data_IF_528792010150
#
_entry.id   IF_528792010150
#
_cell.length_a   1.000
_cell.length_b   1.000
_cell.length_c   1.000
_cell.angle_alpha   90.00
_cell.angle_beta   90.00
_cell.angle_gamma   90.00
#
_symmetry.space_group_name_H-M   'P 1'
#
loop_
_entity.id
_entity.type
_entity.pdbx_description
1 polymer ?
#
# COMPACT_ATOMS: atom_id res chain seq x y z
N UNK A 1 -5.81 -2.47 -15.35
CA UNK A 1 -6.02 -1.86 -14.44
C UNK A 1 -5.07 -1.56 -12.86
N UNK A 2 -4.94 -0.52 -12.87
CA UNK A 2 -3.52 -0.78 -12.02
C UNK A 2 -3.60 -0.37 -10.71
N UNK A 3 -3.13 -0.74 -9.57
CA UNK A 3 -3.76 -1.13 -8.46
C UNK A 3 -2.67 0.11 -7.62
N UNK A 4 -3.41 0.84 -6.99
CA UNK A 4 -2.28 1.39 -6.01
C UNK A 4 -2.59 1.86 -4.48
N UNK A 5 -1.80 1.62 -3.80
CA UNK A 5 -1.51 2.07 -2.66
C UNK A 5 -0.91 3.26 -1.97
N UNK A 6 -1.95 4.09 -1.34
CA UNK A 6 -1.00 5.78 -1.23
C UNK A 6 -0.47 5.05 0.67
N UNK A 7 0.32 5.97 0.82
CA UNK A 7 1.41 6.32 2.05
C UNK A 7 1.25 7.55 2.65
N UNK A 8 0.77 7.95 3.46
CA UNK A 8 0.59 9.22 4.01
C UNK A 8 1.79 8.96 5.27
N UNK A 9 2.81 9.50 5.46
CA UNK A 9 3.65 9.29 6.90
C UNK A 9 3.62 10.81 7.35
N UNK A 10 2.85 11.09 8.94
CA UNK A 10 2.40 12.11 9.43
C UNK A 10 3.43 11.86 10.54
N UNK A 11 4.33 12.90 10.50
CA UNK A 11 5.68 13.45 11.82
C UNK A 11 5.36 14.64 11.99
N UNK A 12 4.55 14.71 13.74
CA UNK A 12 4.85 16.25 14.03
C UNK A 12 3.74 17.27 12.73
N UNK A 13 4.09 17.81 12.69
CA UNK A 13 3.42 19.02 11.87
C UNK A 13 4.27 18.65 10.17
N UNK A 14 4.36 17.54 10.25
CA UNK A 14 4.93 17.59 8.53
C UNK A 14 3.88 16.13 8.05
N UNK A 15 3.09 16.18 6.75
CA UNK A 15 2.88 15.16 6.43
C UNK A 15 3.40 15.17 4.58
N UNK A 16 4.44 13.69 4.57
CA UNK A 16 4.96 13.32 3.33
C UNK A 16 3.64 12.07 2.87
N UNK A 17 3.79 12.11 1.29
CA UNK A 17 2.90 11.11 0.90
C UNK A 17 3.34 10.48 -0.52
N UNK A 18 3.32 9.19 -0.13
CA UNK A 18 4.10 8.33 -1.14
C UNK A 18 2.92 7.54 -2.31
N UNK A 19 2.80 6.95 -3.35
CA UNK A 19 2.40 6.14 -3.77
C UNK A 19 3.01 5.15 -4.42
N UNK A 20 2.78 3.80 -4.23
CA UNK A 20 2.95 2.47 -4.88
C UNK A 20 1.91 2.10 -5.71
N UNK A 21 2.31 1.88 -6.74
CA UNK A 21 1.60 1.14 -7.85
C UNK A 21 2.27 -0.12 -8.37
N UNK A 22 1.06 -1.17 -8.55
CA UNK A 22 1.39 -3.11 -9.09
C UNK A 22 0.52 -2.67 -10.64
N UNK A 23 1.05 -3.10 -11.38
CA UNK A 23 0.70 -3.37 -12.90
C UNK A 23 -0.05 -4.95 -12.30
N UNK A 24 -0.96 -5.09 -13.28
CA UNK A 24 -2.16 -6.26 -12.73
C UNK A 24 -1.36 -7.66 -13.49
N UNK A 25 -0.19 -7.64 -14.15
CA UNK A 25 0.38 -8.74 -14.39
C UNK A 25 1.40 -9.31 -13.36
N UNK A 26 2.05 -8.20 -12.66
CA UNK A 26 2.94 -8.46 -11.50
C UNK A 26 2.28 -8.80 -10.25
N UNK A 27 0.80 -8.61 -10.12
CA UNK A 27 -0.15 -8.72 -9.21
C UNK A 27 -0.78 -10.03 -8.67
N UNK A 28 -0.53 -10.46 -10.14
CA UNK A 28 -1.50 -11.97 -10.87
C UNK A 28 -0.15 -13.05 -10.46
N UNK A 29 1.07 -12.48 -10.44
CA UNK A 29 1.96 -13.25 -10.42
C UNK A 29 2.29 -13.50 -9.18
N UNK A 30 1.90 -12.59 -7.88
CA UNK A 30 2.67 -11.98 -6.39
C UNK A 30 1.32 -13.02 -5.94
N UNK A 31 0.22 -12.98 -6.20
CA UNK A 31 -1.11 -13.45 -5.35
C UNK A 31 -1.40 -15.03 -5.99
N UNK A 32 -0.89 -15.29 -6.85
CA UNK A 32 -0.73 -16.31 -7.30
C UNK A 32 0.28 -17.24 -6.50
N UNK A 33 1.26 -16.81 -6.30
CA UNK A 33 2.35 -17.42 -5.26
C UNK A 33 1.88 -17.54 -4.06
N UNK A 34 1.67 -16.65 -3.39
CA UNK A 34 0.97 -16.29 -1.89
C UNK A 34 0.15 -17.29 -2.00
N UNK A 35 -0.74 -17.63 -2.93
CA UNK A 35 -1.67 -18.84 -2.76
C UNK A 35 -1.80 -20.24 -2.99
N UNK A 36 -1.04 -20.35 -3.52
CA UNK A 36 -0.08 -21.85 -3.93
C UNK A 36 0.45 -21.98 -2.76
N UNK A 37 1.85 -21.28 -1.99
CA UNK A 37 2.38 -21.12 -0.83
C UNK A 37 1.79 -21.19 0.20
N UNK A 38 0.05 -21.38 0.31
CA UNK A 38 -0.15 -21.44 1.48
C UNK A 38 0.28 -20.36 2.59
N UNK A 39 0.71 -18.95 2.50
CA UNK A 39 1.31 -17.86 3.03
C UNK A 39 0.22 -17.66 4.24
N UNK A 40 0.37 -17.40 5.85
CA UNK A 40 -0.60 -17.09 6.61
C UNK A 40 -0.99 -15.20 6.20
N UNK A 41 -2.13 -15.17 6.02
CA UNK A 41 -2.08 -13.93 5.56
C UNK A 41 -2.10 -12.99 6.66
N UNK A 42 -2.28 -12.83 7.87
CA UNK A 42 -2.02 -11.84 8.94
C UNK A 42 -0.67 -11.44 9.04
N UNK A 43 0.54 -12.30 8.92
CA UNK A 43 1.45 -12.52 8.71
C UNK A 43 2.17 -11.87 7.51
N UNK A 44 1.51 -12.07 6.78
CA UNK A 44 1.71 -11.32 5.19
C UNK A 44 1.96 -9.77 5.14
N UNK A 45 0.60 -9.42 5.51
CA UNK A 45 0.29 -8.38 5.79
C UNK A 45 1.08 -7.38 6.88
N UNK A 46 1.08 -7.68 7.96
CA UNK A 46 2.46 -7.41 8.89
C UNK A 46 3.59 -7.13 8.41
N UNK A 47 4.20 -8.00 7.39
CA UNK A 47 5.45 -8.23 6.44
C UNK A 47 4.97 -6.92 5.57
N UNK A 48 4.04 -6.74 4.87
CA UNK A 48 4.13 -6.05 3.72
C UNK A 48 3.73 -4.59 3.63
N UNK A 49 3.11 -4.23 5.44
CA UNK A 49 3.50 -3.19 5.29
C UNK A 49 4.96 -2.46 6.13
N UNK A 50 5.61 -3.53 6.61
CA UNK A 50 6.75 -3.29 7.34
C UNK A 50 7.60 -2.42 6.53
N UNK A 51 7.49 -3.84 5.26
CA UNK A 51 8.44 -3.08 4.19
C UNK A 51 8.32 -1.58 3.33
N UNK A 52 6.74 -1.16 3.21
CA UNK A 52 6.56 -0.40 2.53
C UNK A 52 6.91 1.12 3.93
N UNK A 53 6.35 0.58 5.06
CA UNK A 53 7.16 1.70 6.11
C UNK A 53 8.12 2.15 5.99
N UNK A 54 9.50 1.15 6.02
CA UNK A 54 10.75 0.69 5.77
C UNK A 54 11.05 1.96 4.56
N UNK A 55 10.70 1.30 3.62
CA UNK A 55 10.87 2.25 2.20
C UNK A 55 10.23 4.05 2.32
N UNK A 56 9.01 4.48 2.53
CA UNK A 56 8.65 5.60 3.44
C UNK A 56 9.90 5.93 4.23
N UNK A 57 9.89 6.13 5.06
CA UNK A 57 11.30 6.46 6.22
C UNK A 57 12.85 6.47 5.79
N UNK A 58 12.66 5.77 4.60
CA UNK A 58 14.05 5.83 4.42
C UNK A 58 14.45 7.07 3.18
N UNK A 59 12.79 7.45 2.81
CA UNK A 59 13.37 8.42 2.27
C UNK A 59 14.11 8.85 0.86
N UNK A 60 14.81 7.76 0.21
CA UNK A 60 15.89 8.01 -0.71
C UNK A 60 15.26 7.70 -1.54
N UNK A 61 15.76 8.15 -2.81
CA UNK A 61 15.30 8.39 -4.41
C UNK A 61 16.00 7.66 -5.23
N UNK A 62 17.15 6.63 -4.33
CA UNK A 62 17.98 5.74 -5.15
C UNK A 62 17.28 4.36 -4.51
N UNK A 63 16.15 3.96 -4.93
CA UNK A 63 15.81 2.28 -4.61
C UNK A 63 16.89 1.74 -5.26
N UNK A 64 17.28 0.40 -4.87
CA UNK A 64 17.87 -1.00 -5.35
C UNK A 64 16.72 -1.38 -5.95
N UNK A 65 17.24 -2.26 -6.85
CA UNK A 65 15.77 -3.51 -7.56
C UNK A 65 15.60 -4.32 -6.52
N UNK A 66 16.04 -4.75 -5.23
CA UNK A 66 15.40 -5.65 -4.38
C UNK A 66 14.54 -4.46 -3.51
N UNK A 67 14.42 -3.39 -3.40
CA UNK A 67 13.35 -2.26 -2.71
C UNK A 67 12.36 -2.58 -3.70
N UNK A 68 12.88 -2.20 -5.25
CA UNK A 68 11.80 -2.47 -6.25
C UNK A 68 10.43 -3.39 -6.07
N UNK A 69 11.10 -4.84 -6.27
CA UNK A 69 10.88 -5.80 -5.80
C UNK A 69 9.80 -6.38 -4.92
N UNK A 70 10.34 -6.07 -3.54
CA UNK A 70 9.90 -5.93 -2.47
C UNK A 70 8.71 -4.96 -2.46
N UNK A 71 8.57 -4.04 -3.20
CA UNK A 71 7.80 -3.10 -3.46
C UNK A 71 6.63 -3.68 -3.83
N UNK A 72 6.59 -3.87 -5.22
CA UNK A 72 5.74 -4.51 -5.90
C UNK A 72 5.04 -5.89 -5.51
N UNK A 73 5.64 -6.96 -4.14
CA UNK A 73 5.27 -7.92 -3.46
C UNK A 73 4.45 -6.89 -2.22
N UNK A 74 4.75 -6.55 -1.81
CA UNK A 74 4.34 -5.70 -0.49
C UNK A 74 2.69 -4.88 -0.82
N UNK A 75 2.97 -4.06 -2.09
CA UNK A 75 1.40 -3.61 -2.32
C UNK A 75 0.97 -4.34 -2.84
N UNK A 76 0.92 -5.62 -3.82
CA UNK A 76 0.03 -6.60 -4.02
C UNK A 76 -0.24 -7.02 -3.53
N UNK A 77 0.19 -7.82 -1.93
CA UNK A 77 -0.15 -8.19 -0.92
C UNK A 77 -1.55 -7.56 0.20
N UNK A 78 -0.74 -5.95 -0.11
CA UNK A 78 -2.10 -5.06 0.80
C UNK A 78 -3.61 -5.28 0.33
N UNK A 79 -3.29 -4.70 -1.25
CA UNK A 79 -4.21 -4.51 -1.79
C UNK A 79 -5.05 -5.64 -2.23
N UNK A 80 -4.25 -6.85 -2.41
CA UNK A 80 -5.31 -8.31 -2.26
C UNK A 80 -6.14 -8.19 -0.80
N UNK A 81 -5.57 -8.02 0.17
CA UNK A 81 -5.83 -8.42 1.45
C UNK A 81 -7.35 -7.60 1.44
N UNK A 82 -7.10 -6.11 1.07
CA UNK A 82 -8.25 -5.23 1.92
C UNK A 82 -9.46 -5.31 0.65
N UNK A 83 -8.74 -5.53 -0.61
CA UNK A 83 -10.22 -5.41 -1.74
C UNK A 83 -10.55 -7.12 -1.93
N UNK A 84 -9.90 -8.07 -1.78
CA UNK A 84 -10.35 -9.03 -2.47
C UNK A 84 -10.80 -10.30 -1.06
N UNK A 85 -9.07 -10.42 -0.33
CA UNK A 85 -8.77 -11.10 1.01
C UNK A 85 -10.05 -11.32 2.23
N UNK A 86 -10.41 -9.95 2.55
CA UNK A 86 -11.30 -9.64 3.46
C UNK A 86 -12.58 -9.89 2.83
N UNK A 87 -13.58 -10.06 3.91
CA UNK A 87 -15.15 -10.16 4.13
C UNK A 87 -16.16 -9.10 3.31
N UNK A 88 -16.81 -9.55 2.49
CA UNK A 88 -17.39 -8.46 1.73
C UNK A 88 -17.80 -6.80 2.06
N UNK A 89 -18.87 -6.98 3.25
CA UNK A 89 -18.83 -5.75 4.09
C UNK A 89 -17.79 -5.05 4.59
N UNK A 90 -16.14 -5.28 4.73
CA UNK A 90 -14.85 -4.84 4.78
C UNK A 90 -14.42 -4.48 4.02
N UNK A 91 -14.11 -5.19 2.95
CA UNK A 91 -13.40 -4.44 1.55
C UNK A 91 -13.21 -3.17 1.19
N UNK A 92 -12.71 -2.48 1.15
CA UNK A 92 -12.02 -1.42 0.13
C UNK A 92 -12.10 -1.48 -1.30
N UNK A 93 -12.88 -0.74 -1.88
CA UNK A 93 -13.48 -0.74 -3.08
C UNK A 93 -12.27 0.15 -3.82
N UNK A 94 -11.23 -0.49 -4.54
CA UNK A 94 -10.45 0.34 -5.14
C UNK A 94 -9.08 0.70 -4.57
N UNK A 95 -8.50 2.01 -4.77
CA UNK A 95 -7.18 2.13 -4.45
C UNK A 95 -7.26 2.37 -2.95
N UNK A 96 -6.26 1.56 -2.26
CA UNK A 96 -5.85 2.18 -0.58
C UNK A 96 -4.79 2.61 -0.05
N UNK A 97 -5.65 3.67 1.44
CA UNK A 97 -4.78 4.50 1.65
C UNK A 97 -3.92 3.49 3.02
N UNK A 98 -3.11 3.99 3.11
CA UNK A 98 -2.33 3.93 5.08
C UNK A 98 -1.74 5.38 5.02
N UNK A 99 -2.54 5.49 6.57
CA UNK A 99 -1.79 6.71 7.38
C UNK A 99 -1.18 6.03 8.56
N UNK A 100 0.48 6.41 8.39
CA UNK A 100 1.07 6.23 9.45
C UNK A 100 1.56 7.74 10.43
N UNK A 101 0.69 7.77 11.40
CA UNK A 101 0.84 8.82 12.70
C UNK A 101 1.29 8.67 13.67
N UNK A 102 1.84 9.46 14.33
CA UNK A 102 2.47 9.55 15.39
C UNK A 102 2.89 8.01 15.95
N UNK A 103 3.06 7.34 15.31
CA UNK A 103 3.77 5.88 14.69
C UNK A 103 2.74 4.72 15.18
N UNK A 104 1.59 5.05 15.18
CA UNK A 104 0.01 4.65 14.60
C UNK A 104 -0.09 4.45 13.62
N UNK A 105 -0.48 3.54 12.36
CA UNK A 105 -0.87 2.64 10.90
C UNK A 105 -2.10 2.60 11.25
N UNK A 106 -2.89 3.20 10.53
CA UNK A 106 -4.58 3.35 10.22
C UNK A 106 -4.45 3.17 8.39
N UNK A 107 -5.76 2.04 8.09
CA UNK A 107 -6.34 1.64 7.18
C UNK A 107 -7.31 2.51 6.49
N UNK A 108 -7.50 3.19 5.47
CA UNK A 108 -9.01 3.94 5.33
C UNK A 108 -8.78 3.83 3.60
N UNK A 109 -10.29 4.63 2.86
CA UNK A 109 -10.23 4.64 1.89
C UNK A 109 -9.53 5.73 1.31
N UNK A 110 -9.56 5.90 0.23
CA UNK A 110 -8.84 7.43 -0.76
C UNK A 110 -9.24 8.40 -0.49
N UNK A 111 -10.98 8.28 -0.97
CA UNK A 111 -12.07 9.68 -0.45
C UNK A 111 -11.92 10.03 0.89
N UNK A 112 -11.75 9.56 2.09
CA UNK A 112 -11.70 10.31 3.51
C UNK A 112 -10.44 10.74 3.57
N UNK A 113 -9.31 10.37 3.04
CA UNK A 113 -8.09 11.42 3.56
C UNK A 113 -7.09 11.68 2.41
N UNK A 114 -7.64 12.23 1.19
CA UNK A 114 -7.20 13.01 -0.03
C UNK A 114 -7.46 14.31 0.34
N UNK A 115 -6.60 15.30 0.65
CA UNK A 115 -7.14 16.61 1.16
C UNK A 115 -7.64 16.95 -0.65
N UNK A 116 -8.97 17.68 -0.37
CA UNK A 116 -9.54 18.48 -1.96
C UNK A 116 -8.44 19.08 -2.52
N UNK A 117 -7.63 18.55 -3.47
CA UNK A 117 -6.68 19.04 -4.44
C UNK A 117 -7.81 20.14 -5.09
N UNK A 118 -7.74 21.55 -4.51
CA UNK A 118 -8.13 22.93 -4.78
C UNK A 118 -7.51 22.88 -6.22
N UNK A 119 -7.64 23.83 -7.35
CA UNK A 119 -7.28 23.52 -8.81
C UNK A 119 -6.95 22.57 -9.16
N UNK A 120 -8.11 22.14 -10.56
CA UNK A 120 -7.53 21.28 -12.03
C UNK A 120 -7.27 22.83 -12.18
N UNK A 121 -5.62 23.11 -13.02
CA UNK A 121 -6.26 24.23 -14.11
C UNK A 121 -6.96 23.40 -15.21
N UNK A 122 -7.81 24.56 -15.43
CA UNK A 122 -8.42 25.09 -17.06
C UNK A 122 -7.79 24.32 -18.04
#
# INVERSE_FOLDING_TARGET
MNRRVYYNLEIEDTRDSFIFEVEDIQYQHVIGNLMRDGVDLDHALETAVAMLSANVRMHDDSLTQDVLDAQVVATSTIWFLFNEGTDEDDRIEGDIMLVEKDGELFVTDVTDAMPEDGDAPD
#
